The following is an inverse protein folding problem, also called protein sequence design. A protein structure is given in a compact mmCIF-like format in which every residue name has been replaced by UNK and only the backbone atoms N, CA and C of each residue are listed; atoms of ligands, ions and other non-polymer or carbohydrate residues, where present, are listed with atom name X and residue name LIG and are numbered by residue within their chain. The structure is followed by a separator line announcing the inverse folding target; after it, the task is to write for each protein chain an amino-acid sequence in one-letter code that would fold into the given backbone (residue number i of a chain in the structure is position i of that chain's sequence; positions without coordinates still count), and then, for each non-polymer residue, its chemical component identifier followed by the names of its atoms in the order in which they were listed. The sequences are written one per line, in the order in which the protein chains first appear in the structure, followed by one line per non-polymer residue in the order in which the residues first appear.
data_IF_632649844524
#
_entry.id   IF_632649844524
#
_cell.length_a   1.000
_cell.length_b   1.000
_cell.length_c   1.000
_cell.angle_alpha   90.00
_cell.angle_beta   90.00
_cell.angle_gamma   90.00
#
_symmetry.space_group_name_H-M   'P 1'
#
loop_
_entity.id
_entity.type
_entity.pdbx_description
1 polymer ?
#
# COMPACT_ATOMS: atom_id res chain seq x y z
N UNK A 1 17.47 -24.03 -27.55
CA UNK A 1 17.98 -22.79 -27.15
C UNK A 1 16.88 -21.94 -26.53
N UNK A 2 16.86 -21.31 -25.26
CA UNK A 2 15.54 -20.58 -25.03
C UNK A 2 15.85 -19.33 -26.49
N UNK A 3 13.98 -18.75 -26.59
CA UNK A 3 14.59 -17.87 -27.56
C UNK A 3 14.66 -15.77 -26.76
N UNK A 4 14.70 -16.24 -25.69
CA UNK A 4 14.89 -15.45 -24.44
C UNK A 4 14.66 -15.48 -22.86
N UNK A 5 15.03 -14.38 -21.86
CA UNK A 5 14.36 -14.50 -20.96
C UNK A 5 13.55 -13.68 -20.28
N UNK A 6 13.10 -13.98 -19.48
CA UNK A 6 11.37 -12.94 -19.13
C UNK A 6 11.31 -12.92 -18.06
N UNK A 7 11.69 -11.70 -17.28
CA UNK A 7 11.82 -11.00 -15.72
C UNK A 7 10.35 -10.49 -15.54
N UNK A 8 9.75 -11.11 -14.40
CA UNK A 8 8.59 -11.50 -13.78
C UNK A 8 8.33 -12.23 -12.52
N UNK A 9 7.17 -12.01 -11.75
CA UNK A 9 6.92 -12.66 -10.53
C UNK A 9 5.72 -13.32 -10.81
N UNK A 10 5.77 -14.60 -9.85
CA UNK A 10 4.97 -15.30 -9.85
C UNK A 10 3.43 -14.75 -10.12
N UNK A 11 2.56 -15.06 -10.75
CA UNK A 11 0.86 -14.46 -10.91
C UNK A 11 0.89 -13.14 -11.17
N UNK A 12 2.30 -12.26 -12.28
CA UNK A 12 2.04 -10.89 -12.09
C UNK A 12 0.94 -11.25 -13.91
N UNK A 13 -0.22 -10.19 -13.57
CA UNK A 13 -1.40 -10.18 -14.27
C UNK A 13 -0.91 -9.42 -15.87
N UNK A 14 0.24 -9.15 -15.64
CA UNK A 14 0.93 -8.32 -16.91
C UNK A 14 1.20 -9.15 -18.31
N UNK A 15 1.59 -10.63 -17.33
CA UNK A 15 2.53 -11.78 -17.93
C UNK A 15 1.94 -12.71 -18.35
N UNK A 16 0.19 -12.88 -18.10
CA UNK A 16 -0.17 -14.17 -18.29
C UNK A 16 -0.64 -14.41 -19.61
N UNK A 17 -0.66 -13.70 -20.46
CA UNK A 17 -0.73 -13.13 -21.93
C UNK A 17 0.53 -13.45 -22.80
N UNK A 18 1.36 -13.17 -22.11
CA UNK A 18 2.76 -13.64 -22.48
C UNK A 18 3.20 -14.87 -22.83
N UNK A 19 2.90 -15.29 -21.51
CA UNK A 19 2.97 -16.83 -21.22
C UNK A 19 2.12 -17.64 -22.36
N UNK A 20 1.23 -17.43 -22.66
CA UNK A 20 -0.30 -18.01 -23.03
C UNK A 20 0.31 -17.99 -24.73
N UNK A 21 0.66 -17.01 -25.37
CA UNK A 21 0.98 -16.76 -26.73
C UNK A 21 2.56 -17.17 -27.01
N UNK A 22 3.38 -17.14 -25.56
CA UNK A 22 4.70 -18.07 -26.12
C UNK A 22 4.52 -19.61 -26.10
N UNK A 23 3.97 -20.27 -25.20
CA UNK A 23 3.29 -21.89 -25.54
C UNK A 23 2.80 -21.56 -26.86
N UNK A 24 1.92 -20.78 -27.16
CA UNK A 24 0.96 -21.22 -28.71
C UNK A 24 1.78 -21.05 -29.44
N UNK A 25 2.85 -20.13 -29.65
CA UNK A 25 3.78 -20.02 -30.89
C UNK A 25 4.70 -20.96 -30.66
N UNK A 26 5.13 -21.58 -29.63
CA UNK A 26 6.49 -22.56 -29.04
C UNK A 26 7.69 -22.08 -29.31
N UNK A 27 7.49 -20.70 -28.75
CA UNK A 27 8.52 -19.77 -28.15
C UNK A 27 9.15 -19.80 -26.82
N UNK A 28 9.94 -20.48 -26.95
CA UNK A 28 11.13 -20.88 -25.60
C UNK A 28 11.28 -19.53 -24.68
N UNK A 29 10.77 -19.33 -24.22
CA UNK A 29 10.86 -18.24 -22.90
C UNK A 29 11.70 -18.92 -21.36
N UNK A 30 12.53 -18.23 -20.71
CA UNK A 30 13.14 -18.51 -19.63
C UNK A 30 12.68 -17.82 -18.98
N UNK A 31 11.96 -18.24 -17.63
CA UNK A 31 11.27 -17.40 -16.62
C UNK A 31 12.12 -17.32 -15.52
N UNK A 32 12.34 -15.90 -15.57
CA UNK A 32 13.73 -15.31 -14.28
C UNK A 32 12.49 -14.28 -13.40
N UNK A 33 12.62 -15.04 -11.98
CA UNK A 33 11.81 -14.29 -10.69
C UNK A 33 12.67 -13.06 -10.63
N UNK A 34 11.85 -12.01 -11.03
CA UNK A 34 12.70 -10.13 -10.62
C UNK A 34 11.68 -9.62 -9.19
N UNK A 35 12.74 -9.12 -8.71
CA UNK A 35 11.81 -8.55 -7.10
C UNK A 35 12.82 -6.81 -7.95
N UNK A 36 11.32 -5.76 -8.95
CA UNK A 36 11.51 -5.22 -8.95
C UNK A 36 11.63 -3.57 -7.65
N UNK A 37 11.94 -3.76 -6.27
CA UNK A 37 12.67 -3.17 -5.54
C UNK A 37 14.18 -3.50 -5.44
N UNK A 38 14.82 -4.57 -6.07
CA UNK A 38 15.88 -4.88 -6.16
C UNK A 38 16.32 -5.31 -7.18
N UNK A 39 16.25 -4.97 -8.30
CA UNK A 39 16.65 -5.66 -10.02
C UNK A 39 17.77 -5.92 -9.47
N UNK A 40 17.83 -6.72 -10.44
CA UNK A 40 19.41 -7.67 -11.16
C UNK A 40 19.96 -7.18 -12.05
N UNK A 41 21.11 -6.88 -11.93
CA UNK A 41 22.16 -6.50 -12.95
C UNK A 41 21.64 -6.93 -14.42
N UNK A 42 21.43 -8.20 -14.54
CA UNK A 42 20.78 -9.06 -16.00
C UNK A 42 19.55 -8.42 -15.77
N UNK A 43 18.49 -8.22 -15.07
CA UNK A 43 17.66 -6.85 -15.52
C UNK A 43 17.51 -5.90 -15.37
N UNK A 44 18.69 -5.46 -15.35
CA UNK A 44 18.78 -3.99 -15.80
C UNK A 44 19.39 -3.90 -17.69
N UNK A 45 19.69 -5.27 -17.91
CA UNK A 45 20.31 -4.94 -19.13
C UNK A 45 18.22 -4.89 -19.65
N UNK A 46 17.80 -5.61 -19.68
CA UNK A 46 16.44 -5.49 -19.80
C UNK A 46 15.77 -4.45 -19.85
N UNK A 47 15.90 -3.40 -18.81
CA UNK A 47 14.61 -2.60 -17.88
C UNK A 47 15.89 -1.96 -17.49
N UNK A 48 16.54 -0.32 -17.40
CA UNK A 48 16.98 0.33 -16.58
C UNK A 48 16.43 0.66 -16.00
N UNK A 49 14.90 0.45 -15.58
CA UNK A 49 14.52 1.31 -14.92
C UNK A 49 13.79 0.00 -13.54
N UNK A 50 14.28 -0.95 -14.04
CA UNK A 50 14.00 -2.72 -12.73
C UNK A 50 12.55 -2.55 -12.64
N UNK A 51 11.58 -2.35 -14.11
CA UNK A 51 10.17 -2.51 -13.98
C UNK A 51 10.05 -3.99 -14.54
N UNK A 52 8.70 -4.84 -14.29
CA UNK A 52 8.33 -6.19 -14.54
C UNK A 52 6.88 -5.98 -15.31
N UNK A 53 6.93 -6.52 -16.65
CA UNK A 53 7.58 -7.72 -17.00
C UNK A 53 8.55 -6.56 -18.62
N UNK A 54 9.66 -7.85 -18.25
CA UNK A 54 10.55 -6.96 -19.36
C UNK A 54 11.58 -8.49 -19.72
N UNK A 55 11.75 -8.25 -21.37
CA UNK A 55 12.32 -9.21 -21.99
C UNK A 55 13.74 -8.75 -22.39
N UNK A 56 14.46 -9.95 -22.51
CA UNK A 56 16.06 -9.94 -23.41
C UNK A 56 16.46 -11.21 -24.07
N UNK A 57 16.42 -10.80 -25.47
CA UNK A 57 16.61 -12.29 -26.32
C UNK A 57 17.85 -12.29 -26.28
N UNK A 58 17.68 -14.22 -26.67
CA UNK A 58 18.96 -14.40 -26.48
C UNK A 58 20.23 -13.91 -27.46
N UNK A 59 19.72 -13.15 -28.52
CA UNK A 59 20.23 -11.95 -29.10
C UNK A 59 20.88 -10.51 -28.74
N UNK A 60 20.80 -10.40 -27.25
CA UNK A 60 20.61 -9.60 -26.46
C UNK A 60 19.59 -8.14 -26.87
N UNK A 61 19.12 -8.38 -27.61
CA UNK A 61 17.76 -7.55 -27.96
C UNK A 61 16.82 -7.60 -26.49
N UNK A 62 16.74 -5.69 -25.82
CA UNK A 62 16.21 -5.46 -24.77
C UNK A 62 14.80 -5.04 -24.99
N UNK A 63 13.52 -5.54 -24.30
CA UNK A 63 12.36 -5.31 -24.86
C UNK A 63 11.74 -5.06 -23.44
N UNK A 64 11.02 -3.17 -22.73
CA UNK A 64 10.19 -3.49 -21.79
C UNK A 64 8.64 -3.18 -22.24
N UNK A 65 8.02 -3.07 -21.22
CA UNK A 65 6.47 -2.69 -21.20
C UNK A 65 5.76 -3.80 -22.23
N UNK A 66 4.80 -4.49 -21.27
CA UNK A 66 4.05 -4.88 -21.32
C UNK A 66 3.09 -6.00 -22.46
N UNK A 67 2.62 -4.68 -23.02
CA UNK A 67 1.79 -4.67 -24.34
C UNK A 67 2.92 -4.83 -25.64
N UNK A 68 4.13 -4.17 -25.47
CA UNK A 68 5.17 -4.17 -26.36
C UNK A 68 5.56 -5.51 -26.48
N UNK A 69 6.23 -6.58 -25.32
CA UNK A 69 6.15 -7.62 -25.21
C UNK A 69 5.57 -8.65 -25.74
N UNK A 70 4.31 -8.69 -25.20
CA UNK A 70 2.92 -9.28 -25.53
C UNK A 70 2.51 -9.84 -27.75
N UNK A 71 2.83 -8.69 -28.02
CA UNK A 71 3.41 -7.91 -29.39
C UNK A 71 4.37 -8.95 -30.24
N UNK A 72 5.41 -8.23 -29.53
CA UNK A 72 6.66 -8.86 -29.88
C UNK A 72 6.74 -11.15 -29.99
N UNK A 73 6.16 -11.24 -28.87
CA UNK A 73 6.38 -12.93 -28.85
C UNK A 73 5.29 -13.24 -29.61
N UNK A 74 3.76 -12.19 -29.87
CA UNK A 74 2.77 -13.26 -30.78
C UNK A 74 3.02 -12.54 -32.25
N UNK A 75 4.03 -11.69 -32.91
CA UNK A 75 4.30 -11.76 -33.90
C UNK A 75 5.24 -12.76 -34.85
N UNK A 76 6.14 -13.30 -33.77
CA UNK A 76 6.81 -14.36 -34.36
C UNK A 76 5.92 -15.45 -34.34
N UNK A 77 5.05 -15.58 -34.42
CA UNK A 77 3.94 -16.51 -35.86
C UNK A 77 3.39 -16.00 -36.56
N UNK A 78 3.97 -15.35 -37.99
CA UNK A 78 3.60 -14.38 -38.94
C UNK A 78 2.30 -15.28 -39.34
N UNK A 79 1.50 -16.13 -38.95
CA UNK A 79 0.19 -16.66 -39.56
C UNK A 79 -0.54 -16.74 -38.24
N UNK A 80 -0.25 -15.75 -37.28
CA UNK A 80 -1.02 -15.82 -35.74
C UNK A 80 -2.51 -14.99 -36.49
N UNK A 81 -3.38 -15.19 -35.55
CA UNK A 81 -4.71 -14.74 -36.10
C UNK A 81 -4.97 -14.19 -34.67
N UNK A 82 -4.19 -13.88 -33.96
CA UNK A 82 -4.05 -12.87 -32.38
C UNK A 82 -4.18 -11.22 -32.58
N UNK A 83 -3.80 -11.27 -33.47
CA UNK A 83 -3.64 -9.37 -33.99
C UNK A 83 -4.27 -9.09 -34.86
N UNK A 84 -5.71 -10.07 -34.92
CA UNK A 84 -6.33 -9.04 -36.06
C UNK A 84 -6.28 -9.57 -37.59
N UNK A 85 -7.24 -9.30 -38.20
CA UNK A 85 -6.99 -8.96 -39.73
C UNK A 85 -7.19 -8.17 -40.41
N UNK A 86 -7.56 -7.01 -39.91
CA UNK A 86 -7.83 -5.52 -40.67
C UNK A 86 -6.82 -4.46 -39.70
N UNK A 87 -6.01 -3.43 -39.90
CA UNK A 87 -5.87 -2.71 -39.53
C UNK A 87 -6.82 -1.69 -38.10
N UNK A 88 -7.46 -1.32 -38.64
CA UNK A 88 -9.02 -1.57 -37.79
C UNK A 88 -8.97 -2.36 -36.80
N UNK A 89 -9.05 -3.79 -36.70
CA UNK A 89 -8.90 -4.96 -35.46
C UNK A 89 -7.36 -4.68 -34.86
N UNK A 90 -6.54 -4.55 -35.18
CA UNK A 90 -4.86 -4.45 -35.41
C UNK A 90 -5.06 -3.10 -34.00
N UNK A 91 -5.59 -1.71 -35.02
CA UNK A 91 -6.14 -0.94 -33.96
C UNK A 91 -6.80 -0.95 -32.61
N UNK A 92 -7.79 -1.46 -32.20
CA UNK A 92 -8.68 -2.02 -31.82
C UNK A 92 -8.26 -2.84 -30.68
N UNK A 93 -6.77 -3.87 -30.99
CA UNK A 93 -6.63 -4.60 -29.90
C UNK A 93 -5.21 -3.79 -28.91
N UNK A 94 -4.83 -2.60 -29.88
CA UNK A 94 -3.67 -2.18 -28.91
C UNK A 94 -4.69 -0.82 -27.38
N UNK A 95 -6.15 -0.49 -28.15
CA UNK A 95 -6.79 0.34 -27.48
C UNK A 95 -7.51 -0.59 -26.51
N UNK A 96 -8.05 -2.14 -26.24
CA UNK A 96 -7.91 -2.67 -25.65
C UNK A 96 -7.10 -2.96 -24.45
N UNK A 97 -5.92 -3.70 -25.05
CA UNK A 97 -4.97 -3.27 -24.15
C UNK A 97 -4.13 -2.11 -23.61
N UNK A 98 -4.55 -1.11 -24.11
CA UNK A 98 -3.97 -0.17 -23.38
C UNK A 98 -5.24 0.69 -22.26
N UNK A 99 -6.22 0.34 -22.55
CA UNK A 99 -7.19 0.19 -21.57
C UNK A 99 -7.24 -0.38 -20.15
N UNK A 100 -7.17 -2.04 -20.41
CA UNK A 100 -7.02 -2.39 -19.44
C UNK A 100 -5.76 -2.13 -18.48
N UNK A 101 -5.05 -2.23 -19.40
CA UNK A 101 -3.59 -1.53 -18.53
C UNK A 101 -3.79 -0.01 -18.03
N UNK A 102 -4.20 0.86 -18.30
CA UNK A 102 -4.25 2.42 -17.73
C UNK A 102 -5.05 2.34 -16.94
N UNK A 103 -6.38 2.06 -17.16
CA UNK A 103 -7.49 1.98 -16.47
C UNK A 103 -8.42 1.23 -15.75
N UNK A 104 -7.73 -0.10 -15.93
CA UNK A 104 -8.25 -0.99 -15.28
C UNK A 104 -7.10 -1.66 -14.03
N UNK A 105 -6.33 -1.69 -14.27
CA UNK A 105 -5.23 -2.61 -13.53
C UNK A 105 -4.41 -1.56 -12.54
N UNK A 106 -4.36 -0.11 -12.62
CA UNK A 106 -3.89 0.56 -11.73
C UNK A 106 -4.80 1.18 -10.57
N UNK A 107 -5.94 1.15 -10.87
CA UNK A 107 -7.31 1.46 -9.56
C UNK A 107 -7.29 0.03 -9.09
N UNK A 108 -7.58 -1.04 -9.82
CA UNK A 108 -7.30 -2.30 -9.32
C UNK A 108 -6.25 -2.93 -8.52
N UNK A 109 -5.22 -2.61 -8.91
CA UNK A 109 -3.96 -2.52 -7.42
C UNK A 109 -3.85 -1.84 -6.49
N UNK A 110 -4.27 -0.46 -6.35
CA UNK A 110 -4.41 0.33 -5.26
C UNK A 110 -5.57 0.07 -4.31
N UNK A 111 -6.56 -1.13 -5.15
CA UNK A 111 -7.76 -1.67 -4.56
C UNK A 111 -7.24 -3.00 -3.35
N UNK A 112 -6.21 -3.77 -4.53
CA UNK A 112 -5.95 -4.73 -3.50
C UNK A 112 -4.82 -5.18 -3.04
N UNK A 113 -3.86 -4.20 -3.29
CA UNK A 113 -2.32 -4.61 -2.68
C UNK A 113 -2.59 -3.67 -1.81
N UNK A 114 -2.92 -2.71 -1.46
CA UNK A 114 -2.97 -2.22 0.48
C UNK A 114 -3.70 -3.45 1.06
N UNK A 115 -5.22 -4.20 0.53
CA UNK A 115 -6.00 -5.37 1.52
C UNK A 115 -4.63 -6.58 1.67
N UNK A 116 -3.53 -6.79 0.59
CA UNK A 116 -2.48 -8.08 0.80
C UNK A 116 -1.55 -7.06 1.81
N UNK A 117 -1.48 -5.82 2.45
CA UNK A 117 -0.07 -5.82 3.11
C UNK A 117 0.94 -5.38 2.12
N UNK A 118 0.69 -5.30 1.01
CA UNK A 118 1.60 -4.79 -0.62
C UNK A 118 2.10 -3.23 -0.55
N UNK A 119 0.88 -2.62 0.03
CA UNK A 119 0.77 -0.89 0.06
C UNK A 119 0.28 -0.41 1.08
N UNK A 120 0.03 0.72 1.17
CA UNK A 120 -0.21 1.38 2.54
C UNK A 120 -1.78 1.42 2.73
N UNK A 121 -2.27 0.85 3.59
CA UNK A 121 -3.38 0.64 3.86
C UNK A 121 -4.08 1.96 4.34
N UNK A 122 -5.54 2.62 3.36
CA UNK A 122 -6.13 3.57 3.36
C UNK A 122 -7.52 3.18 3.67
N UNK A 123 -8.72 3.03 4.11
CA UNK A 123 -9.77 2.80 3.91
C UNK A 123 -10.52 3.26 2.94
N UNK A 124 -10.64 4.96 2.53
CA UNK A 124 -11.33 5.68 1.74
C UNK A 124 -10.29 5.63 0.42
N UNK A 125 -9.12 5.77 0.61
CA UNK A 125 -8.12 5.24 -1.14
C UNK A 125 -8.86 4.09 -1.30
N UNK A 126 -9.10 2.88 -1.01
CA UNK A 126 -9.11 1.57 -1.33
C UNK A 126 -10.82 1.99 -1.41
N UNK A 127 -11.49 2.27 -1.08
CA UNK A 127 -13.30 2.60 -1.41
C UNK A 127 -13.03 3.55 -2.99
N UNK A 128 -12.51 4.43 -2.74
CA UNK A 128 -12.00 4.98 -3.93
C UNK A 128 -11.83 4.52 -5.37
N UNK A 129 -10.59 3.88 -4.67
CA UNK A 129 -9.65 3.02 -5.86
C UNK A 129 -10.67 2.18 -6.59
N UNK A 130 -11.77 1.36 -5.76
CA UNK A 130 -12.36 0.51 -6.33
C UNK A 130 -13.86 0.68 -7.13
N UNK A 131 -14.23 2.16 -6.60
CA UNK A 131 -15.20 2.44 -7.75
C UNK A 131 -14.59 2.83 -9.00
N UNK A 132 -12.91 3.23 -9.09
CA UNK A 132 -12.35 3.77 -10.37
C UNK A 132 -12.84 2.61 -10.83
N UNK A 133 -11.70 1.26 -10.53
CA UNK A 133 -11.47 0.26 -11.28
C UNK A 133 -13.18 -0.62 -11.37
N UNK A 134 -14.10 -0.28 -10.97
CA UNK A 134 -15.76 -1.21 -10.97
C UNK A 134 -15.99 -0.42 -12.69
N UNK A 135 -15.92 1.51 -12.51
CA UNK A 135 -16.45 1.66 -13.36
C UNK A 135 -15.80 1.54 -14.35
N UNK A 136 -14.28 1.57 -14.76
CA UNK A 136 -13.54 0.94 -15.82
C UNK A 136 -14.15 -0.65 -16.39
N UNK A 137 -14.36 -1.29 -15.55
CA UNK A 137 -14.90 -2.58 -15.64
C UNK A 137 -16.13 -2.31 -16.50
N UNK A 138 -17.20 -1.51 -15.80
CA UNK A 138 -18.46 -1.25 -16.74
C UNK A 138 -18.49 -1.13 -18.01
N UNK A 139 -17.34 -0.52 -18.28
CA UNK A 139 -17.41 0.12 -20.22
C UNK A 139 -16.49 -1.44 -20.57
N UNK A 140 -16.12 -1.99 -19.99
CA UNK A 140 -16.22 -3.60 -20.41
C UNK A 140 -17.14 -4.17 -20.74
N UNK A 141 -18.48 -4.45 -19.40
CA UNK A 141 -19.39 -4.64 -19.81
C UNK A 141 -20.45 -4.38 -20.30
N UNK A 142 -20.71 -3.26 -20.78
CA UNK A 142 -21.42 -2.77 -21.86
C UNK A 142 -20.80 -3.20 -23.58
N UNK A 143 -19.56 -3.06 -23.43
CA UNK A 143 -18.69 -3.46 -24.80
C UNK A 143 -19.26 -5.19 -24.95
N UNK A 144 -19.24 -5.70 -24.03
CA UNK A 144 -19.78 -7.15 -23.89
C UNK A 144 -21.35 -7.49 -24.33
N UNK A 145 -21.96 -6.32 -23.86
CA UNK A 145 -23.46 -7.19 -24.47
C UNK A 145 -23.59 -7.46 -25.76
N UNK A 146 -22.84 -6.86 -26.21
CA UNK A 146 -22.78 -7.38 -28.13
C UNK A 146 -21.93 -7.92 -28.53
N UNK A 147 -20.59 -8.06 -28.17
CA UNK A 147 -19.99 -8.40 -28.76
C UNK A 147 -19.17 -10.03 -27.80
N UNK A 148 -19.05 -11.30 -28.55
CA UNK A 148 -18.68 -11.62 -27.87
C UNK A 148 -16.99 -11.81 -27.49
N UNK A 149 -16.79 -11.28 -28.10
CA UNK A 149 -14.73 -10.47 -27.74
C UNK A 149 -14.64 -9.46 -27.29
N UNK A 150 -13.50 -8.92 -27.43
CA UNK A 150 -12.79 -7.52 -26.90
C UNK A 150 -13.12 -6.86 -28.23
N UNK A 151 -12.51 -8.01 -29.66
CA UNK A 151 -12.23 -7.60 -31.36
C UNK A 151 -12.16 -8.36 -32.00
N UNK A 152 -13.66 -7.82 -33.18
CA UNK A 152 -14.13 -9.24 -33.84
C UNK A 152 -14.90 -9.87 -33.30
N UNK A 153 -15.05 -11.27 -34.06
CA UNK A 153 -15.78 -12.65 -33.38
C UNK A 153 -15.00 -13.82 -33.34
N UNK A 154 -13.41 -13.60 -32.93
CA UNK A 154 -12.75 -14.77 -32.49
C UNK A 154 -11.91 -13.92 -30.99
N UNK A 155 -10.79 -15.05 -30.68
CA UNK A 155 -10.07 -14.80 -29.41
C UNK A 155 -8.88 -13.75 -30.04
N UNK A 156 -7.89 -12.87 -29.79
CA UNK A 156 -7.25 -11.95 -30.09
C UNK A 156 -6.27 -11.62 -28.45
N UNK A 157 -5.09 -11.12 -28.63
CA UNK A 157 -4.10 -10.97 -28.05
C UNK A 157 -4.90 -9.84 -27.39
N UNK A 158 -5.75 -8.84 -27.20
CA UNK A 158 -6.44 -7.97 -26.12
C UNK A 158 -7.46 -8.73 -25.36
N UNK A 159 -8.32 -10.37 -25.70
CA UNK A 159 -8.45 -10.62 -24.83
C UNK A 159 -8.04 -11.42 -23.86
N UNK A 160 -6.95 -12.43 -24.35
CA UNK A 160 -5.48 -12.99 -23.58
C UNK A 160 -5.08 -11.85 -22.44
N UNK A 161 -4.93 -11.05 -22.70
CA UNK A 161 -3.91 -9.65 -22.28
C UNK A 161 -5.17 -8.81 -21.06
N UNK A 162 -6.51 -8.46 -21.77
CA UNK A 162 -7.45 -8.21 -20.77
C UNK A 162 -7.67 -9.11 -19.58
N UNK A 163 -7.86 -10.46 -20.14
CA UNK A 163 -8.43 -11.47 -18.63
C UNK A 163 -7.14 -11.50 -18.13
N UNK A 164 -5.77 -11.77 -18.11
CA UNK A 164 -4.69 -11.41 -17.07
C UNK A 164 -5.15 -10.51 -16.35
N UNK A 165 -5.38 -9.70 -16.56
CA UNK A 165 -5.59 -8.16 -15.71
C UNK A 165 -6.70 -7.97 -14.89
N UNK A 166 -7.66 -8.59 -15.33
CA UNK A 166 -9.48 -8.75 -14.83
C UNK A 166 -9.35 -10.00 -14.04
N UNK A 167 -8.80 -11.16 -13.60
CA UNK A 167 -8.23 -12.11 -13.10
C UNK A 167 -8.01 -11.65 -11.67
N UNK A 168 -7.37 -10.44 -11.08
CA UNK A 168 -7.07 -10.19 -10.15
C UNK A 168 -8.68 -9.67 -9.30
N UNK A 169 -9.61 -9.21 -10.08
CA UNK A 169 -10.82 -8.99 -9.59
C UNK A 169 -11.60 -10.37 -9.44
N UNK A 170 -11.24 -11.56 -10.35
CA UNK A 170 -12.02 -12.79 -9.47
C UNK A 170 -11.70 -13.70 -8.55
N UNK A 171 -10.13 -13.23 -8.55
CA UNK A 171 -9.16 -13.41 -7.43
C UNK A 171 -9.88 -13.03 -6.16
N UNK A 172 -10.13 -11.61 -5.66
CA UNK A 172 -10.17 -11.21 -4.86
C UNK A 172 -11.93 -10.40 -4.53
N UNK A 173 -12.39 -10.05 -4.88
CA UNK A 173 -13.29 -9.52 -5.43
C UNK A 173 -14.69 -9.72 -6.45
N UNK A 174 -15.03 -10.29 -7.33
CA UNK A 174 -15.66 -10.59 -8.15
C UNK A 174 -16.45 -12.16 -8.01
N UNK A 175 -17.56 -11.65 -6.48
CA UNK A 175 -18.45 -13.40 -6.14
C UNK A 175 -19.39 -13.19 -6.89
N UNK A 176 -20.18 -14.46 -6.25
CA UNK A 176 -21.39 -14.86 -7.24
C UNK A 176 -22.36 -13.20 -7.25
N UNK A 177 -22.79 -12.48 -5.80
CA UNK A 177 -23.59 -11.35 -6.54
C UNK A 177 -23.09 -10.18 -7.20
N UNK A 178 -21.72 -10.09 -7.63
CA UNK A 178 -20.57 -9.54 -8.74
C UNK A 178 -20.98 -10.21 -10.01
N UNK A 179 -20.79 -11.20 -9.96
CA UNK A 179 -21.51 -11.89 -11.42
C UNK A 179 -22.59 -12.15 -11.96
N UNK A 180 -23.46 -11.84 -11.06
CA UNK A 180 -24.86 -12.10 -11.05
C UNK A 180 -25.07 -10.63 -11.82
N UNK A 181 -24.50 -8.97 -11.18
CA UNK A 181 -24.93 -7.76 -12.04
C UNK A 181 -23.78 -8.15 -13.31
N UNK A 182 -22.93 -8.49 -12.89
CA UNK A 182 -21.86 -8.27 -14.67
C UNK A 182 -22.03 -9.66 -15.20
N UNK A 183 -23.06 -10.09 -16.11
CA UNK A 183 -22.93 -11.72 -16.68
C UNK A 183 -22.14 -11.21 -17.69
N UNK A 184 -21.71 -10.35 -18.33
CA UNK A 184 -21.20 -10.12 -19.95
C UNK A 184 -19.62 -10.49 -19.94
N UNK A 185 -19.35 -9.80 -19.02
CA UNK A 185 -18.02 -9.79 -18.42
C UNK A 185 -17.22 -11.10 -17.90
N UNK A 186 -18.72 -11.61 -17.28
CA UNK A 186 -18.80 -12.77 -16.67
C UNK A 186 -18.60 -14.31 -17.80
N UNK A 187 -19.48 -14.00 -18.47
CA UNK A 187 -19.13 -15.52 -19.95
C UNK A 187 -17.90 -14.86 -20.28
N UNK A 188 -17.56 -13.59 -20.58
CA UNK A 188 -15.94 -13.55 -21.94
C UNK A 188 -15.21 -14.34 -20.84
N UNK A 189 -14.84 -13.56 -19.47
CA UNK A 189 -13.65 -14.17 -18.55
C UNK A 189 -13.91 -15.88 -18.88
N UNK A 190 -15.15 -16.68 -18.66
CA UNK A 190 -15.26 -17.96 -18.29
C UNK A 190 -14.97 -18.41 -19.59
N UNK A 191 -15.29 -18.09 -21.09
CA UNK A 191 -14.98 -18.43 -22.56
C UNK A 191 -13.67 -17.87 -22.65
N UNK A 192 -12.48 -17.40 -21.88
CA UNK A 192 -11.46 -16.95 -22.00
C UNK A 192 -10.43 -18.23 -21.17
N UNK A 193 -10.77 -18.21 -20.14
CA UNK A 193 -9.83 -18.95 -19.28
C UNK A 193 -10.02 -20.44 -19.40
N UNK A 194 -11.09 -20.70 -20.40
CA UNK A 194 -11.06 -22.38 -20.39
C UNK A 194 -10.30 -22.61 -21.95
N UNK A 195 -10.23 -21.91 -23.01
CA UNK A 195 -9.24 -21.92 -23.68
C UNK A 195 -8.11 -22.70 -23.55
N UNK A 196 -7.72 -23.27 -24.62
CA UNK A 196 -6.02 -24.11 -24.11
C UNK A 196 -5.49 -23.30 -24.51
N UNK A 197 -4.79 -22.33 -25.33
CA UNK A 197 -3.87 -21.44 -24.93
C UNK A 197 -4.13 -20.87 -23.52
N UNK A 198 -4.90 -21.08 -22.96
CA UNK A 198 -4.92 -20.19 -21.37
C UNK A 198 -4.33 -21.25 -20.59
N UNK A 199 -5.09 -22.08 -20.44
CA UNK A 199 -4.95 -23.16 -19.79
C UNK A 199 -3.58 -23.53 -19.54
N UNK A 200 -2.93 -24.13 -20.54
CA UNK A 200 -1.67 -24.49 -20.89
C UNK A 200 -0.72 -23.50 -19.60
N UNK A 201 -0.96 -22.37 -19.22
CA UNK A 201 0.02 -21.85 -18.65
C UNK A 201 -0.80 -21.16 -17.23
N UNK A 202 -1.91 -21.30 -16.69
CA UNK A 202 -2.46 -21.27 -15.12
C UNK A 202 -3.28 -22.10 -14.72
N UNK A 203 -3.37 -22.36 -13.87
CA UNK A 203 -4.15 -23.04 -12.76
C UNK A 203 -5.82 -22.96 -12.83
N UNK A 204 -6.83 -23.82 -12.56
CA UNK A 204 -7.48 -23.63 -12.67
C UNK A 204 -8.61 -22.79 -12.00
N UNK A 205 -9.03 -21.71 -12.39
CA UNK A 205 -9.83 -20.39 -11.77
C UNK A 205 -10.99 -20.70 -10.43
N UNK A 206 -10.87 -21.12 -9.30
CA UNK A 206 -12.26 -21.06 -8.91
C UNK A 206 -13.38 -19.99 -8.58
N UNK A 207 -14.21 -19.55 -8.69
CA UNK A 207 -14.75 -18.82 -8.75
C UNK A 207 -15.67 -18.40 -7.06
N UNK A 208 -15.32 -17.16 -6.64
CA UNK A 208 -15.60 -17.10 -5.57
C UNK A 208 -16.85 -16.91 -4.87
N UNK A 209 -17.76 -17.39 -4.32
CA UNK A 209 -18.96 -17.17 -3.39
C UNK A 209 -18.97 -16.20 -2.32
N UNK A 210 -17.95 -15.65 -1.91
CA UNK A 210 -18.05 -14.39 -1.46
C UNK A 210 -16.46 -13.79 -1.88
N UNK A 211 -16.33 -12.36 -1.23
CA UNK A 211 -14.97 -11.51 -1.83
C UNK A 211 -14.33 -11.80 -0.19
N UNK A 212 -13.00 -12.41 -1.12
CA UNK A 212 -11.40 -12.93 -0.47
C UNK A 212 -11.03 -11.71 0.75
N UNK A 213 -11.05 -10.37 0.01
CA UNK A 213 -10.65 -9.22 0.25
C UNK A 213 -12.07 -8.15 0.56
N UNK A 214 -12.08 -7.91 1.82
CA UNK A 214 -12.88 -6.93 2.27
C UNK A 214 -12.14 -5.54 2.52
N UNK A 215 -12.73 -4.80 2.45
CA UNK A 215 -12.31 -3.15 2.82
C UNK A 215 -12.02 -2.71 4.53
N UNK A 216 -10.96 -3.61 4.81
CA UNK A 216 -10.56 -3.97 6.39
C UNK A 216 -8.94 -4.18 6.06
N UNK A 217 -8.07 -3.57 7.46
CA UNK A 217 -6.63 -3.39 7.49
C UNK A 217 -6.32 -4.90 6.81
N UNK A 218 -5.30 -5.32 6.43
CA UNK A 218 -4.43 -6.60 5.52
C UNK A 218 -4.31 -6.68 7.59
N UNK A 219 -4.76 -8.32 8.37
CA UNK A 219 -4.27 -8.64 9.14
C UNK A 219 -2.58 -8.81 8.98
N UNK A 220 -2.04 -8.92 9.93
CA UNK A 220 -0.15 -8.67 9.75
C UNK A 220 -0.39 -10.81 9.59
N UNK A 221 0.58 -10.71 8.39
CA UNK A 221 1.57 -12.25 8.04
C UNK A 221 1.76 -12.61 9.02
N UNK A 222 1.57 -13.85 10.03
CA UNK A 222 2.58 -14.31 11.04
C UNK A 222 4.39 -14.04 10.03
N UNK A 223 5.28 -13.67 10.46
CA UNK A 223 6.56 -13.15 9.76
C UNK A 223 7.13 -14.77 10.05
N UNK A 224 7.31 -15.97 9.13
CA UNK A 224 8.18 -16.68 9.82
C UNK A 224 9.84 -16.29 10.70
N UNK A 225 9.84 -16.80 11.88
CA UNK A 225 10.79 -16.87 12.55
C UNK A 225 12.26 -17.21 11.90
N UNK A 226 12.63 -16.02 11.55
CA UNK A 226 14.21 -16.12 11.29
C UNK A 226 14.76 -16.94 12.17
N UNK A 227 15.75 -17.71 12.42
CA UNK A 227 16.32 -18.30 13.23
C UNK A 227 17.28 -17.45 14.31
N UNK A 228 16.83 -16.89 15.31
CA UNK A 228 17.76 -16.75 16.70
C UNK A 228 18.07 -17.93 17.38
N UNK A 229 19.52 -17.71 17.82
CA UNK A 229 20.28 -18.96 18.44
C UNK A 229 19.13 -19.14 19.67
N UNK A 230 19.32 -20.38 20.41
CA UNK A 230 18.42 -21.10 20.78
C UNK A 230 18.07 -20.14 22.36
N UNK A 231 16.95 -19.66 22.57
CA UNK A 231 16.25 -20.06 23.94
C UNK A 231 15.61 -21.23 24.21
N UNK A 232 15.05 -21.15 25.59
CA UNK A 232 14.71 -22.88 25.99
C UNK A 232 13.28 -22.93 25.43
N UNK A 233 13.39 -24.11 25.69
CA UNK A 233 11.88 -24.90 25.17
C UNK A 233 10.84 -24.48 25.81
N UNK A 234 9.65 -24.20 24.74
CA UNK A 234 8.41 -23.61 25.28
C UNK A 234 7.50 -25.40 25.96
N UNK A 235 6.99 -25.11 26.66
CA UNK A 235 5.71 -25.93 27.65
C UNK A 235 4.21 -25.94 26.94
N UNK A 236 3.90 -27.50 26.64
CA UNK A 236 2.83 -27.66 25.84
C UNK A 236 1.66 -26.84 25.66
N UNK A 237 1.23 -26.59 24.51
CA UNK A 237 -0.34 -25.54 24.48
C UNK A 237 -1.30 -26.80 24.94
N UNK A 238 -1.81 -26.04 25.49
CA UNK A 238 -3.64 -26.07 26.15
C UNK A 238 -4.57 -25.24 25.27
N UNK A 239 -5.45 -26.33 24.84
CA UNK A 239 -6.50 -25.83 23.86
C UNK A 239 -6.89 -24.47 24.33
N UNK A 240 -7.73 -24.04 23.04
CA UNK A 240 -8.54 -22.99 23.13
C UNK A 240 -9.61 -22.60 24.06
N UNK A 241 -9.55 -21.70 25.28
CA UNK A 241 -10.79 -21.59 26.10
C UNK A 241 -11.02 -20.11 26.36
N UNK A 242 -12.31 -19.37 26.40
CA UNK A 242 -12.45 -17.97 26.03
C UNK A 242 -11.69 -16.95 26.59
N UNK A 243 -11.60 -15.96 26.10
CA UNK A 243 -10.32 -14.63 25.95
C UNK A 243 -11.27 -14.20 27.41
N UNK A 244 -9.94 -14.16 28.14
CA UNK A 244 -9.50 -13.81 29.20
C UNK A 244 -9.29 -12.05 28.54
N UNK A 245 -9.58 -11.20 29.77
CA UNK A 245 -9.36 -9.72 29.94
C UNK A 245 -8.44 -9.28 29.37
N UNK A 246 -8.05 -8.13 28.09
CA UNK A 246 -6.85 -7.91 27.80
C UNK A 246 -6.06 -7.02 29.40
N UNK A 247 -5.10 -7.04 30.20
CA UNK A 247 -4.12 -6.39 30.57
C UNK A 247 -4.54 -4.73 30.57
N UNK A 248 -4.65 -3.75 31.83
CA UNK A 248 -5.02 -2.44 32.17
C UNK A 248 -3.49 -1.91 31.78
N UNK A 249 -3.79 -0.77 31.11
CA UNK A 249 -2.49 0.01 30.86
C UNK A 249 -2.07 0.68 31.80
N UNK A 250 -0.86 0.93 32.15
CA UNK A 250 -0.42 1.49 33.47
C UNK A 250 -1.05 2.82 33.98
N UNK A 251 -1.35 3.52 32.45
CA UNK A 251 -1.74 5.19 33.17
C UNK A 251 -3.25 4.77 33.26
N UNK A 252 -3.90 3.75 33.15
CA UNK A 252 -5.61 3.63 33.67
C UNK A 252 -5.60 3.83 35.27
N UNK A 253 -4.66 3.10 35.66
CA UNK A 253 -4.50 3.32 37.53
C UNK A 253 -4.79 4.42 38.02
N UNK A 254 -4.46 5.35 37.26
CA UNK A 254 -3.92 7.56 37.61
C UNK A 254 -6.20 7.52 38.37
N UNK A 255 -5.95 8.23 39.42
CA UNK A 255 -7.21 8.86 39.48
C UNK A 255 -7.85 9.80 38.12
N UNK A 256 -8.90 9.81 38.07
CA UNK A 256 -10.06 10.12 36.72
C UNK A 256 -9.47 11.41 36.84
N UNK A 257 -8.98 11.87 35.78
CA UNK A 257 -8.68 13.41 35.54
C UNK A 257 -9.77 14.59 35.12
N UNK A 258 -9.53 15.59 35.63
CA UNK A 258 -10.48 16.69 35.77
C UNK A 258 -10.33 17.21 34.14
N UNK A 259 -8.81 17.13 33.55
CA UNK A 259 -9.26 17.81 32.09
C UNK A 259 -9.25 16.80 31.03
N UNK A 260 -10.39 16.71 30.81
CA UNK A 260 -11.03 16.26 29.32
C UNK A 260 -10.12 15.79 28.23
N UNK A 261 -9.32 14.87 28.19
CA UNK A 261 -8.61 14.81 26.71
C UNK A 261 -8.77 14.48 25.54
N UNK A 262 -10.64 13.83 25.88
CA UNK A 262 -11.31 13.68 24.38
C UNK A 262 -11.71 14.97 23.69
N UNK A 263 -12.31 15.80 25.10
CA UNK A 263 -12.95 17.14 24.51
C UNK A 263 -11.42 17.95 23.88
N UNK A 264 -10.23 17.81 24.61
CA UNK A 264 -9.31 18.44 23.87
C UNK A 264 -8.99 18.00 21.94
N UNK A 265 -9.09 16.88 21.81
CA UNK A 265 -8.83 16.36 21.02
C UNK A 265 -10.45 16.65 19.85
N UNK A 266 -11.31 16.30 20.47
CA UNK A 266 -12.26 17.58 19.69
C UNK A 266 -12.49 18.87 19.30
N UNK A 267 -11.73 19.48 19.99
CA UNK A 267 -11.70 21.18 20.09
C UNK A 267 -10.42 21.24 18.85
N UNK A 268 -9.63 20.35 19.01
CA UNK A 268 -8.02 20.45 18.16
C UNK A 268 -8.97 20.72 16.57
N UNK A 269 -9.50 19.66 16.40
CA UNK A 269 -10.54 19.22 14.85
C UNK A 269 -11.33 20.12 14.68
N UNK A 270 -12.51 20.62 15.61
CA UNK A 270 -13.53 21.63 15.31
C UNK A 270 -12.96 23.47 15.37
N UNK A 271 -12.17 23.83 16.10
CA UNK A 271 -11.81 25.06 15.90
C UNK A 271 -10.63 25.43 14.47
N UNK A 272 -11.39 26.26 14.51
CA UNK A 272 -10.20 26.42 12.52
C UNK A 272 -9.20 27.69 12.84
N UNK A 273 -9.51 28.40 13.41
CA UNK A 273 -8.53 29.58 14.40
C UNK A 273 -7.38 28.59 15.47
N UNK A 274 -6.06 28.37 14.55
CA UNK A 274 -5.29 27.49 15.42
C UNK A 274 -4.93 27.84 16.96
N UNK A 275 -5.00 29.75 16.62
CA UNK A 275 -4.61 30.74 18.45
C UNK A 275 -5.72 30.43 19.07
N UNK A 276 -6.90 30.50 18.70
CA UNK A 276 -8.47 30.00 19.05
C UNK A 276 -8.61 29.11 20.18
N UNK A 277 -7.87 27.49 19.34
CA UNK A 277 -7.83 26.10 19.96
C UNK A 277 -6.42 26.24 21.06
N UNK A 278 -5.46 26.83 20.83
CA UNK A 278 -4.26 27.14 21.47
C UNK A 278 -5.01 27.52 23.04
N UNK A 279 -5.56 28.26 23.32
CA UNK A 279 -6.21 29.37 23.79
C UNK A 279 -6.75 28.61 24.81
N UNK A 280 -8.18 27.62 24.22
CA UNK A 280 -8.82 26.82 25.14
C UNK A 280 -8.08 25.09 25.19
N UNK A 281 -6.78 25.20 24.65
CA UNK A 281 -5.82 23.94 25.42
C UNK A 281 -5.58 24.62 26.91
N UNK A 282 -5.01 25.79 26.51
CA UNK A 282 -3.85 26.74 27.83
C UNK A 282 -4.93 26.80 29.49
N UNK A 283 -6.19 27.26 28.69
CA UNK A 283 -7.68 27.49 29.70
C UNK A 283 -7.63 26.32 30.54
N UNK A 284 -7.90 25.20 29.82
CA UNK A 284 -8.46 23.89 30.86
C UNK A 284 -7.87 22.78 30.64
N UNK A 285 -6.06 22.67 30.35
CA UNK A 285 -5.62 21.86 30.86
C UNK A 285 -5.10 22.17 32.32
N UNK A 286 -4.99 20.63 32.68
CA UNK A 286 -4.47 20.44 34.19
C UNK A 286 -2.82 20.00 34.11
N UNK A 287 -2.20 21.21 34.35
CA UNK A 287 -0.43 20.46 34.66
C UNK A 287 -0.15 19.65 35.08
N UNK A 288 -0.79 19.69 36.64
CA UNK A 288 -0.78 18.67 37.86
C UNK A 288 -0.80 17.61 37.50
N UNK A 289 -1.66 17.10 36.38
CA UNK A 289 -2.38 15.77 36.06
C UNK A 289 -1.52 15.17 34.67
N UNK A 290 -1.49 16.12 33.97
CA UNK A 290 -0.90 16.12 32.46
C UNK A 290 0.45 17.44 32.08
N UNK A 291 1.59 16.52 31.46
CA UNK A 291 2.65 17.11 31.35
C UNK A 291 2.74 16.98 29.54
N UNK A 292 4.05 18.16 29.78
CA UNK A 292 4.05 18.15 28.16
C UNK A 292 5.52 17.75 27.76
N UNK A 293 5.31 17.50 26.83
CA UNK A 293 7.09 16.30 26.43
C UNK A 293 7.53 16.81 25.02
N UNK A 294 8.89 17.39 24.75
CA UNK A 294 9.48 17.80 23.28
C UNK A 294 10.23 16.43 23.37
N UNK A 295 9.63 15.52 21.66
CA UNK A 295 9.98 14.07 21.56
C UNK A 295 10.74 13.85 20.39
N UNK A 296 12.29 13.91 19.96
CA UNK A 296 12.92 13.83 18.82
C UNK A 296 13.35 12.78 18.50
N UNK A 297 13.67 12.32 16.82
CA UNK A 297 14.20 11.18 17.26
C UNK A 297 15.52 11.26 16.88
N UNK A 298 16.20 10.15 17.52
CA UNK A 298 17.65 10.02 17.45
C UNK A 298 18.47 10.01 15.98
N UNK A 299 17.93 9.11 15.51
CA UNK A 299 18.78 8.84 14.11
C UNK A 299 18.34 9.68 13.02
N UNK A 300 18.57 11.27 13.00
CA UNK A 300 18.21 11.61 11.80
C UNK A 300 19.17 11.77 10.55
N UNK A 301 19.98 11.03 10.58
CA UNK A 301 21.29 11.01 9.76
C UNK A 301 20.87 9.79 8.93
N UNK A 302 19.77 8.91 9.09
CA UNK A 302 18.80 7.29 8.67
C UNK A 302 17.71 8.24 7.97
N UNK A 303 17.53 9.52 7.85
CA UNK A 303 16.70 9.95 6.92
C UNK A 303 17.18 10.20 6.09
N UNK A 304 16.12 9.91 4.70
CA UNK A 304 16.36 10.07 3.36
C UNK A 304 15.30 10.36 2.62
N UNK A 305 13.98 10.59 2.30
CA UNK A 305 13.32 11.18 1.99
C UNK A 305 11.96 11.43 2.65
N UNK A 306 11.60 12.95 2.65
CA UNK A 306 10.60 13.11 3.88
C UNK A 306 9.55 12.32 4.06
N UNK A 307 8.83 11.84 3.17
CA UNK A 307 7.86 11.17 3.01
C UNK A 307 7.89 9.52 3.73
N UNK A 308 9.13 9.33 3.80
CA UNK A 308 9.74 7.68 4.96
C UNK A 308 9.83 8.36 6.10
N UNK A 309 10.57 9.51 6.00
CA UNK A 309 10.59 10.44 7.35
C UNK A 309 8.72 10.59 8.34
N UNK A 310 8.44 11.35 7.53
CA UNK A 310 6.69 10.83 8.18
C UNK A 310 5.75 9.67 8.11
N UNK A 311 6.51 8.79 7.20
CA UNK A 311 6.11 6.89 7.53
C UNK A 311 6.79 6.59 9.07
N UNK A 312 7.70 6.86 9.21
CA UNK A 312 8.24 6.27 10.57
C UNK A 312 7.11 7.17 11.86
N UNK A 313 6.88 8.43 11.55
CA UNK A 313 6.20 9.31 12.68
C UNK A 313 4.96 8.83 12.56
N UNK A 314 4.42 8.21 11.47
CA UNK A 314 2.76 6.88 11.39
C UNK A 314 2.85 6.07 11.79
N UNK A 315 4.31 5.52 11.68
CA UNK A 315 4.65 4.30 12.52
C UNK A 315 4.51 4.43 14.00
N UNK A 316 5.53 4.98 14.67
CA UNK A 316 5.61 5.06 15.74
C UNK A 316 4.03 5.57 16.70
N UNK A 317 3.37 6.28 16.28
CA UNK A 317 1.85 6.65 16.49
C UNK A 317 1.29 5.38 16.47
N UNK A 318 1.27 4.11 15.49
CA UNK A 318 0.58 3.46 15.29
C UNK A 318 0.66 2.11 16.46
N UNK A 319 1.94 2.37 17.16
CA UNK A 319 2.56 1.42 18.33
C UNK A 319 2.02 2.11 19.60
N UNK A 320 1.68 3.55 19.61
CA UNK A 320 1.19 4.32 20.55
C UNK A 320 -0.33 3.71 20.89
N UNK A 321 -0.98 3.05 20.62
CA UNK A 321 -2.47 3.08 19.82
C UNK A 321 -2.69 2.71 21.06
N UNK A 322 -2.52 1.49 22.51
CA UNK A 322 -3.03 1.31 23.51
C UNK A 322 -2.52 2.81 24.41
N UNK A 323 -1.97 3.75 24.25
CA UNK A 323 -1.99 5.17 24.81
C UNK A 323 -2.97 5.74 24.49
N UNK A 324 -3.60 6.02 23.43
CA UNK A 324 -4.54 6.87 22.55
C UNK A 324 -5.25 7.82 23.43
N UNK A 325 -5.99 7.27 24.59
CA UNK A 325 -6.90 7.41 25.61
C UNK A 325 -6.05 9.04 26.87
N UNK A 326 -4.68 8.92 26.37
CA UNK A 326 -3.70 9.27 27.61
C UNK A 326 -2.80 10.07 26.66
N UNK A 327 -2.45 10.42 25.71
CA UNK A 327 -1.59 11.36 24.90
C UNK A 327 -2.68 12.01 23.56
N UNK A 328 -2.18 13.20 23.59
CA UNK A 328 -2.36 13.75 22.17
C UNK A 328 -0.88 14.77 21.77
N UNK A 329 -0.72 14.98 20.82
CA UNK A 329 0.07 15.13 20.07
C UNK A 329 0.76 15.61 18.26
N UNK A 330 1.37 16.67 18.03
CA UNK A 330 2.19 16.35 16.64
C UNK A 330 3.47 15.99 16.92
N UNK A 331 3.79 15.32 15.71
CA UNK A 331 5.46 15.28 15.15
C UNK A 331 5.41 15.23 14.18
N UNK A 332 6.50 16.38 13.87
CA UNK A 332 6.20 16.60 11.75
C UNK A 332 7.78 16.34 11.52
N UNK A 333 8.22 16.41 10.49
CA UNK A 333 9.17 16.19 9.43
C UNK A 333 9.38 17.66 9.33
N UNK A 334 10.97 17.96 9.68
CA UNK A 334 11.44 19.12 9.13
C UNK A 334 12.32 19.12 8.10
N UNK A 335 12.90 20.18 7.17
CA UNK A 335 13.86 19.81 5.90
C UNK A 335 13.69 19.42 4.46
N UNK A 336 14.25 18.63 4.10
CA UNK A 336 14.57 18.22 2.50
C UNK A 336 15.10 16.80 2.54
N UNK A 337 14.61 16.43 1.31
CA UNK A 337 14.83 15.08 1.23
C UNK A 337 16.94 14.84 1.36
N UNK A 338 16.96 13.86 1.92
CA UNK A 338 18.73 13.47 2.82
C UNK A 338 19.16 14.79 3.76
N UNK A 339 18.28 15.20 3.91
CA UNK A 339 18.70 16.32 5.17
C UNK A 339 17.51 16.65 6.15
N UNK A 340 16.66 15.76 6.83
CA UNK A 340 15.95 16.21 7.58
C UNK A 340 15.89 15.66 8.91
N UNK A 341 15.03 16.22 10.04
CA UNK A 341 14.71 16.11 11.16
C UNK A 341 13.20 15.95 11.81
N UNK A 342 13.21 14.61 13.12
CA UNK A 342 11.80 14.19 13.54
C UNK A 342 11.55 15.03 14.72
N UNK A 343 10.40 15.65 14.77
CA UNK A 343 10.26 16.76 16.21
C UNK A 343 8.76 16.88 16.45
N UNK A 344 8.69 16.79 17.95
CA UNK A 344 7.37 16.81 17.89
C UNK A 344 6.69 17.68 19.64
N UNK A 345 6.01 17.52 20.14
CA UNK A 345 4.75 18.11 20.96
C UNK A 345 3.99 17.00 21.49
N UNK A 346 4.16 16.58 22.65
CA UNK A 346 3.05 15.66 23.47
C UNK A 346 2.46 15.91 24.75
N UNK A 347 1.42 16.20 24.69
CA UNK A 347 0.68 16.15 25.99
C UNK A 347 0.25 14.74 26.46
N UNK A 348 0.41 14.24 27.52
CA UNK A 348 0.30 12.73 28.26
C UNK A 348 -0.45 13.39 29.60
N UNK A 349 -0.74 12.13 29.95
CA UNK A 349 -1.81 11.81 31.29
C UNK A 349 -0.51 11.41 31.94
N UNK A 350 -0.22 12.00 33.27
CA UNK A 350 0.86 11.88 34.25
C UNK A 350 1.79 12.79 34.09
N UNK A 351 3.15 12.28 34.86
CA UNK A 351 4.26 13.16 34.87
C UNK A 351 5.53 12.32 34.39
N UNK A 352 5.86 10.68 34.20
CA UNK A 352 5.97 10.03 33.53
C UNK A 352 6.19 10.16 32.07
N UNK A 353 7.10 10.02 30.96
CA UNK A 353 6.51 9.87 29.59
C UNK A 353 6.53 8.58 29.49
N UNK A 354 7.24 7.74 30.68
CA UNK A 354 7.48 5.65 29.97
C UNK A 354 6.29 5.39 29.86
N UNK A 355 5.44 5.20 30.48
CA UNK A 355 4.39 5.12 30.37
C UNK A 355 3.07 4.71 29.36
N UNK A 356 3.69 6.40 28.87
CA UNK A 356 2.49 6.58 27.87
C UNK A 356 3.20 6.14 26.43
N UNK A 357 4.65 5.79 26.44
CA UNK A 357 5.44 5.34 25.10
C UNK A 357 6.22 4.23 25.06
N UNK A 358 6.42 3.28 26.47
CA UNK A 358 7.07 2.46 26.33
C UNK A 358 5.96 1.06 25.82
N UNK A 359 4.64 1.52 25.61
CA UNK A 359 3.77 0.58 24.53
C UNK A 359 4.67 0.56 23.41
N UNK A 360 4.90 1.63 22.88
CA UNK A 360 5.47 1.20 21.45
C UNK A 360 6.99 1.07 21.40
N UNK A 361 7.84 -0.22 20.87
CA UNK A 361 8.52 -1.26 21.46
C UNK A 361 9.71 0.06 20.83
N UNK A 362 9.67 0.46 19.80
CA UNK A 362 10.84 1.36 18.89
C UNK A 362 10.64 2.77 19.79
N UNK A 363 9.94 3.19 20.97
CA UNK A 363 10.12 4.25 21.51
C UNK A 363 11.67 5.09 21.95
N UNK A 364 12.55 3.73 22.20
CA UNK A 364 13.68 4.13 22.39
C UNK A 364 14.83 4.88 21.44
N UNK A 365 14.19 4.88 20.00
CA UNK A 365 14.42 5.61 19.02
C UNK A 365 14.37 7.05 19.10
N UNK A 366 13.55 7.69 19.96
CA UNK A 366 13.18 8.84 20.51
C UNK A 366 13.80 9.38 21.74
N UNK A 367 14.49 10.66 22.25
CA UNK A 367 14.68 11.23 22.98
C UNK A 367 13.42 12.29 23.51
N UNK A 368 13.00 12.22 24.51
CA UNK A 368 12.45 12.63 25.79
C UNK A 368 12.68 14.02 26.61
N UNK A 369 12.17 15.07 26.41
CA UNK A 369 12.20 16.53 27.14
C UNK A 369 11.52 16.65 27.84
N UNK A 370 11.20 16.87 28.92
CA UNK A 370 9.59 17.29 29.40
C UNK A 370 10.02 19.18 29.59
N UNK A 371 8.98 19.61 28.97
CA UNK A 371 8.85 20.69 28.85
C UNK A 371 8.23 21.65 29.97
N UNK A 372 8.40 22.89 30.67
CA UNK A 372 8.36 23.62 31.09
C UNK A 372 7.32 24.49 30.95
N UNK A 373 5.94 24.19 31.31
CA UNK A 373 4.42 24.81 30.44
C UNK A 373 4.51 26.38 30.91
N UNK A 374 5.41 26.66 32.46
CA UNK A 374 5.56 28.10 32.61
C UNK A 374 6.10 29.06 32.27
N UNK A 375 7.29 28.50 31.15
CA UNK A 375 8.15 28.88 30.25
C UNK A 375 7.27 29.63 28.69
N UNK A 376 7.39 31.12 28.58
CA UNK A 376 6.78 31.37 27.72
C UNK A 376 7.12 30.69 26.24
N UNK A 377 8.37 30.36 26.11
CA UNK A 377 8.68 29.25 24.71
C UNK A 377 8.17 28.31 24.78
N UNK A 378 7.86 27.88 25.74
CA UNK A 378 7.42 26.27 26.14
C UNK A 378 5.75 26.69 25.31
N UNK A 379 4.90 27.57 25.74
CA UNK A 379 4.14 27.51 24.88
C UNK A 379 3.98 27.83 23.68
N UNK A 380 4.90 28.72 23.23
CA UNK A 380 4.99 29.05 21.59
C UNK A 380 5.53 27.79 21.39
N UNK A 381 6.45 27.17 21.51
CA UNK A 381 7.02 25.48 20.85
C UNK A 381 5.57 24.97 20.37
N UNK A 382 5.21 24.51 21.92
CA UNK A 382 3.72 23.80 21.54
C UNK A 382 2.92 24.26 20.70
N UNK A 383 2.13 25.47 20.22
CA UNK A 383 1.73 26.25 19.51
C UNK A 383 2.34 25.95 17.88
N UNK A 384 3.49 26.09 17.85
CA UNK A 384 3.96 26.03 16.88
C UNK A 384 4.45 24.28 15.68
N UNK A 385 4.37 23.28 17.38
CA UNK A 385 4.11 21.78 16.72
C UNK A 385 3.02 21.60 16.43
N UNK A 386 2.28 22.04 17.56
CA UNK A 386 0.82 21.24 16.87
C UNK A 386 0.21 21.86 15.55
N UNK A 387 0.29 23.30 15.36
CA UNK A 387 0.13 24.38 14.01
C UNK A 387 0.76 23.71 12.91
N UNK A 388 2.32 22.70 13.28
CA UNK A 388 3.01 22.53 11.80
C UNK A 388 3.00 24.05 10.48
N UNK A 389 3.13 25.23 11.35
CA UNK A 389 3.44 26.44 10.57
C UNK A 389 4.30 27.13 10.60
N UNK A 390 5.68 26.69 11.95
CA UNK A 390 7.30 27.32 12.41
C UNK A 390 7.89 26.78 11.80
N UNK A 391 9.34 26.72 11.16
CA UNK A 391 10.48 25.95 10.83
C UNK A 391 10.65 25.83 12.22
N UNK A 392 11.69 24.97 12.48
CA UNK A 392 13.05 24.57 13.92
C UNK A 392 14.35 24.74 13.30
N UNK A 393 14.91 25.27 14.36
CA UNK A 393 16.09 24.90 14.90
C UNK A 393 16.89 24.01 15.25
N UNK A 394 17.90 23.25 14.42
CA UNK A 394 18.37 21.72 14.91
C UNK A 394 20.01 22.33 14.61
N UNK A 395 20.94 21.99 15.81
CA UNK A 395 22.04 22.49 15.41
C UNK A 395 22.61 23.81 14.69
N UNK A 396 22.25 24.54 15.07
CA UNK A 396 22.36 26.05 14.37
C UNK A 396 21.80 26.23 13.06
N UNK A 397 20.86 25.34 12.29
CA UNK A 397 20.36 25.32 10.85
C UNK A 397 19.14 25.48 11.09
N UNK A 398 18.33 26.10 10.42
CA UNK A 398 16.87 26.01 10.17
C UNK A 398 16.43 24.96 9.51
N UNK A 399 15.26 24.57 9.54
CA UNK A 399 14.37 23.18 8.72
C UNK A 399 12.94 23.64 8.70
N UNK A 400 12.48 23.95 7.62
CA UNK A 400 11.20 24.65 7.22
C UNK A 400 10.71 22.92 7.58
N UNK A 401 9.30 23.15 7.80
CA UNK A 401 8.44 22.13 7.88
C UNK A 401 8.16 21.22 6.88
N UNK A 402 8.33 20.07 6.22
CA UNK A 402 8.09 19.28 5.04
C UNK A 402 6.48 18.75 5.04
N UNK A 403 6.23 17.93 6.50
CA UNK A 403 5.16 17.10 6.48
C UNK A 403 5.02 16.90 8.41
N UNK A 404 3.60 16.40 8.23
CA UNK A 404 3.47 15.92 9.62
C UNK A 404 2.55 15.20 10.24
N UNK A 405 2.38 14.64 11.11
CA UNK A 405 1.32 13.84 11.76
C UNK A 405 0.65 14.28 13.31
N UNK A 406 -0.47 14.21 13.37
CA UNK A 406 -1.35 13.95 14.67
C UNK A 406 -1.69 12.87 15.17
N UNK A 407 -1.38 12.72 16.39
CA UNK A 407 -1.42 11.60 17.41
C UNK A 407 -2.93 11.78 18.05
N UNK A 408 -4.41 11.94 18.22
CA UNK A 408 -5.14 11.70 18.53
C UNK A 408 -6.71 10.92 19.12
#
# INVERSE_FOLDING_TARGET
MAFGKLFTYPANPRTTAIRAVAKANNVDLEFIEADPTKPSVEHLKANKLGKVPAFLGEDGYPLSECIAIAIYITSQNEKTTLLGKTKQDYASILKWMSFVNSEVLPPMGAWYRPLLGKDPYNKKAVEDSSKVALKAIKVIEEHLLSNTYLVGERITLADLFAAGIIARGFEFFFDKAWRAENPNVTRWYQTIINQDIWTAVTEKQEFLETPKLTNVAPKKPEQPKKEAAPKPAPAPAAEEAPAAPKPKHPLAELPRATFDLEEWKRQYSNIKNHDEAMQWFWDNVNLEEFSLWKVKYKYNDELTMTFMSNNLIGGFNNRLEASRKFIFGCAAVYGTNNDSVIEGAFVIRGQDYKPAFDVAPDYESYDFEKLDASAPETKKFVSDSWGWEAPITHNGKEYPVADGKVFK
#
